data_IF_682790829943
#
_entry.id   IF_682790829943
#
_cell.length_a   1.000
_cell.length_b   1.000
_cell.length_c   1.000
_cell.angle_alpha   90.00
_cell.angle_beta   90.00
_cell.angle_gamma   90.00
#
_symmetry.space_group_name_H-M   'P 1'
#
loop_
_entity.id
_entity.type
_entity.pdbx_description
1 polymer ?
#
# COMPACT_ATOMS: atom_id res chain seq x y z
N UNK A 1 -46.76 33.13 -23.44
CA UNK A 1 -47.08 32.35 -24.63
C UNK A 1 -46.64 33.52 -25.19
N UNK A 2 -46.31 33.12 -26.47
CA UNK A 2 -45.55 31.94 -27.24
C UNK A 2 -43.96 32.75 -27.54
N UNK A 3 -43.25 31.43 -27.72
CA UNK A 3 -42.95 30.46 -28.51
C UNK A 3 -42.50 30.42 -30.12
N UNK A 4 -41.01 30.56 -30.14
CA UNK A 4 -40.63 30.05 -31.64
C UNK A 4 -38.92 29.60 -31.50
N UNK A 5 -39.19 28.08 -32.56
CA UNK A 5 -38.09 27.33 -32.67
C UNK A 5 -37.63 28.20 -33.89
N UNK A 6 -36.37 27.69 -34.54
CA UNK A 6 -35.54 27.07 -35.06
C UNK A 6 -34.26 26.26 -34.88
N UNK A 7 -33.63 24.91 -36.31
CA UNK A 7 -32.82 24.17 -35.98
C UNK A 7 -31.78 24.62 -36.93
N UNK A 8 -30.52 23.75 -36.92
CA UNK A 8 -29.98 23.14 -37.72
C UNK A 8 -27.84 24.10 -37.66
N UNK A 9 -27.13 23.70 -37.30
CA UNK A 9 -26.15 22.86 -38.09
C UNK A 9 -25.57 24.02 -38.42
N UNK A 10 -24.03 23.57 -38.59
CA UNK A 10 -23.00 23.67 -39.57
C UNK A 10 -22.63 24.27 -40.04
N UNK A 11 -21.00 25.35 -40.28
CA UNK A 11 -19.95 25.30 -41.26
C UNK A 11 -18.99 26.07 -40.38
N UNK A 12 -17.36 25.80 -41.11
CA UNK A 12 -16.35 26.02 -40.57
C UNK A 12 -15.63 27.09 -41.27
N UNK A 13 -15.09 27.73 -40.15
CA UNK A 13 -14.17 28.86 -40.36
C UNK A 13 -12.37 27.75 -40.05
N UNK A 14 -12.07 28.03 -40.94
CA UNK A 14 -10.60 27.90 -41.40
C UNK A 14 -9.62 28.60 -40.94
N UNK A 15 -8.37 28.56 -39.87
CA UNK A 15 -7.28 29.72 -39.31
C UNK A 15 -6.37 29.11 -39.52
N UNK A 16 -5.24 29.24 -40.59
CA UNK A 16 -4.14 28.85 -40.24
C UNK A 16 -3.05 29.82 -39.61
N UNK A 17 -2.47 29.81 -38.45
CA UNK A 17 -1.15 30.76 -38.36
C UNK A 17 0.16 29.35 -38.34
N UNK A 18 0.92 29.19 -39.00
CA UNK A 18 2.41 28.54 -39.27
C UNK A 18 2.72 29.67 -37.73
N UNK A 19 3.67 28.56 -37.13
CA UNK A 19 4.78 28.72 -36.16
C UNK A 19 5.81 27.44 -36.22
N UNK A 20 7.47 27.28 -36.56
CA UNK A 20 8.03 26.50 -36.52
C UNK A 20 8.63 25.89 -35.00
N UNK A 21 8.69 24.94 -34.81
CA UNK A 21 9.85 24.26 -34.12
C UNK A 21 10.48 24.42 -33.18
N UNK A 22 10.00 24.17 -32.35
CA UNK A 22 11.43 24.29 -31.00
C UNK A 22 11.69 22.44 -30.82
N UNK A 23 12.41 22.17 -30.33
CA UNK A 23 12.79 20.70 -30.14
C UNK A 23 12.81 20.29 -28.88
N UNK A 24 11.85 19.29 -28.12
CA UNK A 24 11.41 18.79 -26.54
C UNK A 24 11.67 17.84 -26.56
N UNK A 25 12.88 17.14 -26.06
CA UNK A 25 13.82 15.96 -26.06
C UNK A 25 12.33 15.29 -25.14
N UNK A 26 12.01 14.56 -25.14
CA UNK A 26 11.25 13.30 -23.88
C UNK A 26 12.47 12.88 -22.79
N UNK A 27 12.50 13.62 -22.03
CA UNK A 27 13.18 12.85 -20.68
C UNK A 27 12.49 11.83 -20.55
N UNK A 28 12.49 10.67 -20.67
CA UNK A 28 12.46 9.55 -20.03
C UNK A 28 13.41 9.73 -18.20
N UNK A 29 12.39 10.29 -17.39
CA UNK A 29 13.04 10.15 -16.07
C UNK A 29 13.05 8.62 -15.31
N UNK A 30 14.09 7.58 -15.61
CA UNK A 30 14.12 6.86 -14.99
C UNK A 30 14.57 6.44 -13.62
N UNK A 31 13.52 5.89 -13.11
CA UNK A 31 12.67 4.98 -12.00
C UNK A 31 14.21 4.61 -11.56
N UNK A 32 15.11 5.49 -10.85
CA UNK A 32 16.33 4.49 -10.07
C UNK A 32 15.78 3.48 -8.68
N UNK A 33 16.74 2.61 -8.58
CA UNK A 33 16.34 1.86 -7.78
C UNK A 33 16.25 2.23 -6.47
N UNK A 34 15.20 2.18 -5.49
CA UNK A 34 14.98 2.40 -4.14
C UNK A 34 16.23 1.22 -3.38
N UNK A 35 16.34 0.09 -4.34
CA UNK A 35 16.67 -0.88 -3.40
C UNK A 35 18.65 -0.66 -3.59
N UNK A 36 19.12 0.21 -4.09
CA UNK A 36 20.67 0.44 -4.53
C UNK A 36 20.90 1.50 -3.17
N UNK A 37 20.18 2.10 -3.06
CA UNK A 37 20.04 3.24 -2.38
C UNK A 37 20.37 3.00 -0.50
N UNK A 38 19.23 1.73 -0.44
CA UNK A 38 19.11 1.45 1.01
C UNK A 38 20.15 0.62 1.27
N UNK A 39 21.25 0.18 0.37
CA UNK A 39 22.15 -0.92 0.94
C UNK A 39 22.86 -0.08 1.42
N UNK A 40 23.55 1.37 0.60
CA UNK A 40 23.99 2.34 0.89
C UNK A 40 24.11 3.23 2.21
N UNK A 41 22.64 3.34 2.44
CA UNK A 41 22.20 3.70 3.81
C UNK A 41 22.24 2.57 5.03
N UNK A 42 22.07 1.59 4.80
CA UNK A 42 22.07 0.52 5.72
C UNK A 42 23.65 0.28 6.14
N UNK A 43 24.48 0.96 5.34
CA UNK A 43 26.42 0.60 5.43
C UNK A 43 26.81 1.43 6.39
N UNK A 44 25.77 3.20 6.08
CA UNK A 44 26.83 4.01 6.44
C UNK A 44 25.82 4.51 8.58
N UNK A 45 25.06 3.55 8.70
CA UNK A 45 23.91 4.18 9.87
C UNK A 45 24.56 3.10 10.90
N UNK A 46 25.48 2.41 10.71
CA UNK A 46 26.35 1.98 12.19
C UNK A 46 26.71 2.84 12.48
N UNK A 47 26.23 3.61 13.88
CA UNK A 47 27.49 3.74 15.51
C UNK A 47 26.56 3.28 16.28
N UNK A 48 27.62 2.73 17.08
CA UNK A 48 27.73 2.24 18.32
C UNK A 48 26.83 2.92 19.31
N UNK A 49 26.32 1.42 20.58
CA UNK A 49 25.64 1.96 21.66
C UNK A 49 24.29 2.06 21.77
N UNK A 50 23.39 1.44 22.82
CA UNK A 50 23.27 0.67 23.86
C UNK A 50 21.98 -0.69 24.03
N UNK A 51 21.97 -1.45 24.86
CA UNK A 51 20.97 -2.38 24.91
C UNK A 51 20.19 -1.67 26.25
N UNK A 52 18.16 -2.13 25.87
CA UNK A 52 17.99 -1.72 27.03
C UNK A 52 16.32 -1.48 26.24
N UNK A 53 15.28 -1.90 25.99
CA UNK A 53 14.35 -2.55 25.64
C UNK A 53 13.68 -3.96 25.82
N UNK A 54 13.00 -4.50 26.73
CA UNK A 54 12.78 -5.20 26.97
C UNK A 54 11.36 -5.47 26.14
N UNK A 55 11.00 -6.44 25.09
CA UNK A 55 9.70 -6.33 24.39
C UNK A 55 9.51 -8.04 24.65
N UNK A 56 8.29 -8.06 25.09
CA UNK A 56 7.65 -9.73 25.62
C UNK A 56 7.20 -10.47 24.54
N UNK A 57 7.77 -11.52 24.40
CA UNK A 57 6.99 -13.28 24.15
C UNK A 57 5.95 -13.06 23.37
N UNK A 58 6.10 -13.21 21.95
CA UNK A 58 5.05 -14.04 21.18
C UNK A 58 5.98 -15.17 20.60
N UNK A 59 6.23 -16.51 20.33
CA UNK A 59 6.03 -17.67 19.71
C UNK A 59 7.33 -17.88 18.68
N UNK A 60 8.72 -18.53 19.36
CA UNK A 60 9.60 -18.49 18.89
C UNK A 60 9.72 -19.36 17.40
N UNK A 61 9.07 -18.72 16.13
CA UNK A 61 9.49 -19.15 14.99
C UNK A 61 11.10 -18.64 14.86
N UNK A 62 12.30 -19.41 14.47
CA UNK A 62 13.40 -18.79 14.64
C UNK A 62 13.33 -17.87 13.18
N UNK A 63 13.04 -16.69 13.01
CA UNK A 63 12.96 -15.45 11.91
C UNK A 63 14.54 -15.37 11.42
N UNK A 64 14.84 -16.20 10.15
CA UNK A 64 16.05 -16.05 9.23
C UNK A 64 16.48 -15.05 9.02
N UNK A 65 17.41 -14.44 8.87
CA UNK A 65 18.07 -13.29 8.88
C UNK A 65 17.77 -13.38 6.86
N UNK A 66 18.09 -14.35 6.31
CA UNK A 66 17.41 -14.15 5.04
C UNK A 66 15.96 -13.83 4.72
N UNK A 67 14.58 -14.40 5.59
CA UNK A 67 13.50 -13.67 5.16
C UNK A 67 13.55 -12.37 5.71
N UNK A 68 13.89 -11.79 6.34
CA UNK A 68 14.13 -10.33 7.06
C UNK A 68 14.55 -9.69 5.95
N UNK A 69 15.84 -10.33 5.03
CA UNK A 69 16.38 -9.51 4.12
C UNK A 69 15.36 -9.37 2.53
N UNK A 70 14.48 -10.49 2.63
CA UNK A 70 13.81 -10.76 1.66
C UNK A 70 12.55 -9.66 1.75
N UNK A 71 11.94 -8.88 3.03
CA UNK A 71 10.94 -7.86 3.28
C UNK A 71 11.44 -6.37 2.61
N UNK A 72 12.84 -6.50 2.41
CA UNK A 72 13.52 -5.23 2.15
C UNK A 72 13.06 -4.81 0.28
N UNK A 73 12.70 -6.08 -0.29
CA UNK A 73 12.86 -6.03 -1.88
C UNK A 73 11.72 -6.06 -2.47
N UNK A 74 10.23 -6.12 -1.87
CA UNK A 74 9.17 -5.20 -1.94
C UNK A 74 8.27 -5.59 -0.79
N UNK A 75 7.46 -4.59 -0.64
CA UNK A 75 6.45 -5.25 -0.23
C UNK A 75 5.69 -5.87 -0.13
N UNK A 76 5.30 -6.51 -1.11
CA UNK A 76 4.53 -8.06 -1.65
C UNK A 76 5.60 -9.08 -0.78
N UNK A 77 6.49 -9.47 -0.97
CA UNK A 77 7.50 -9.75 0.36
C UNK A 77 7.12 -10.35 1.31
N UNK A 78 7.28 -8.63 2.26
CA UNK A 78 6.50 -8.64 3.71
C UNK A 78 5.53 -8.91 3.29
N UNK A 79 4.47 -8.78 2.60
CA UNK A 79 3.06 -8.98 3.43
C UNK A 79 2.88 -10.70 2.83
N UNK A 80 4.13 -11.24 2.14
CA UNK A 80 4.03 -12.66 1.77
C UNK A 80 3.82 -13.42 3.00
N UNK A 81 5.25 -12.96 4.27
CA UNK A 81 5.46 -13.37 5.31
C UNK A 81 4.30 -13.27 6.85
N UNK A 82 4.31 -14.39 7.17
CA UNK A 82 3.03 -14.27 8.34
C UNK A 82 4.01 -13.02 9.15
N UNK A 83 5.32 -13.11 10.01
CA UNK A 83 5.76 -12.79 10.46
C UNK A 83 6.49 -11.02 9.88
N UNK A 84 6.34 -11.37 9.06
CA UNK A 84 7.04 -9.31 8.20
C UNK A 84 5.79 -8.92 8.42
N UNK A 85 4.29 -9.96 8.15
CA UNK A 85 2.62 -8.60 8.32
C UNK A 85 2.69 -8.52 10.06
N UNK A 86 3.53 -9.00 10.44
CA UNK A 86 2.95 -9.05 12.03
C UNK A 86 4.14 -7.22 12.50
N UNK A 87 5.42 -7.58 12.11
CA UNK A 87 6.20 -6.78 12.72
C UNK A 87 6.22 -5.19 11.68
N UNK A 88 5.32 -5.60 10.23
CA UNK A 88 5.19 -3.99 10.01
C UNK A 88 3.69 -3.69 10.59
N UNK A 89 2.50 -4.35 10.94
CA UNK A 89 1.16 -4.27 11.18
C UNK A 89 1.46 -3.35 12.57
N UNK A 90 2.80 -4.16 13.91
CA UNK A 90 3.12 -2.86 14.67
C UNK A 90 3.88 -1.95 14.68
N UNK A 91 4.69 -1.43 13.26
CA UNK A 91 5.27 -0.49 12.81
C UNK A 91 3.75 0.62 12.31
N UNK A 92 3.10 -0.19 11.44
CA UNK A 92 2.21 0.76 11.15
C UNK A 92 0.67 1.17 12.34
N UNK A 93 0.73 0.46 13.43
CA UNK A 93 0.05 0.78 14.91
C UNK A 93 0.80 2.25 15.35
N UNK A 94 2.17 2.04 15.36
CA UNK A 94 3.04 3.01 16.44
C UNK A 94 2.89 4.48 15.22
N UNK A 95 2.40 4.32 14.15
CA UNK A 95 1.95 5.30 13.62
C UNK A 95 0.56 5.75 12.92
N UNK A 96 -0.10 5.03 13.52
CA UNK A 96 -1.97 5.29 13.74
C UNK A 96 -2.42 5.00 11.74
N UNK A 97 -1.58 3.78 11.46
CA UNK A 97 -2.12 3.40 9.83
C UNK A 97 -2.46 2.24 9.60
N UNK A 98 -2.69 1.37 10.81
CA UNK A 98 -2.62 -0.41 10.85
C UNK A 98 -4.03 -1.08 10.16
N UNK A 99 -5.28 0.04 9.98
CA UNK A 99 -6.09 -0.30 9.04
C UNK A 99 -5.68 -0.42 7.47
N UNK A 100 -4.87 0.38 7.08
CA UNK A 100 -4.22 -0.26 5.62
C UNK A 100 -4.11 -1.79 5.68
N UNK A 101 -3.11 -2.09 6.41
CA UNK A 101 -2.57 -3.58 6.29
C UNK A 101 -3.79 -4.36 6.96
N UNK A 102 -4.87 -3.83 7.96
CA UNK A 102 -5.90 -4.75 8.27
C UNK A 102 -7.05 -5.27 7.11
N UNK A 103 -7.29 -4.11 6.51
CA UNK A 103 -7.95 -3.94 5.31
C UNK A 103 -7.56 -5.40 4.63
N UNK A 104 -5.99 -5.12 4.13
CA UNK A 104 -5.47 -5.62 3.04
C UNK A 104 -5.29 -6.93 3.16
N UNK A 105 -5.01 -7.56 4.33
CA UNK A 105 -5.64 -8.75 4.44
C UNK A 105 -6.92 -9.41 4.77
N UNK A 106 -8.01 -8.95 4.93
CA UNK A 106 -9.41 -8.89 4.89
C UNK A 106 -9.45 -9.30 3.56
N UNK A 107 -9.00 -8.32 2.70
CA UNK A 107 -9.03 -8.78 1.07
C UNK A 107 -8.71 -9.70 0.81
N UNK A 108 -7.31 -10.30 1.22
CA UNK A 108 -6.63 -11.38 0.54
C UNK A 108 -7.38 -13.11 1.11
N UNK A 109 -7.87 -12.64 2.27
CA UNK A 109 -8.62 -13.71 2.98
C UNK A 109 -10.01 -13.60 2.21
N UNK A 110 -10.67 -12.19 1.90
CA UNK A 110 -12.06 -12.55 1.10
C UNK A 110 -11.83 -13.21 0.08
N UNK A 111 -10.76 -12.97 -0.82
CA UNK A 111 -10.73 -13.36 -2.05
C UNK A 111 -10.98 -14.95 -1.92
N UNK A 112 -9.69 -15.70 -0.92
CA UNK A 112 -10.57 -16.95 -0.61
C UNK A 112 -11.73 -17.79 0.05
N UNK A 113 -12.60 -16.91 0.21
CA UNK A 113 -13.60 -17.61 0.50
C UNK A 113 -14.61 -17.72 -0.16
N UNK A 114 -15.31 -18.96 0.37
CA UNK A 114 -16.41 -19.65 -0.11
C UNK A 114 -17.76 -18.92 -0.73
N UNK A 115 -18.27 -18.88 -1.73
CA UNK A 115 -19.72 -18.27 -2.14
C UNK A 115 -20.23 -17.97 -1.43
N UNK A 116 -20.89 -19.22 -0.47
CA UNK A 116 -21.85 -19.55 0.47
C UNK A 116 -21.59 -17.81 1.82
N UNK A 117 -20.43 -17.72 2.13
CA UNK A 117 -19.75 -16.82 2.76
C UNK A 117 -19.48 -15.81 2.60
N UNK A 118 -19.66 -15.15 0.94
CA UNK A 118 -18.95 -13.98 0.54
C UNK A 118 -19.59 -12.78 0.78
N UNK A 119 -21.09 -13.13 0.60
CA UNK A 119 -21.83 -12.12 1.09
C UNK A 119 -21.63 -11.30 2.65
N UNK A 120 -22.07 -12.32 3.70
CA UNK A 120 -21.25 -11.64 4.76
C UNK A 120 -20.23 -11.37 5.85
N UNK A 121 -18.87 -11.83 4.62
CA UNK A 121 -17.83 -10.97 4.81
C UNK A 121 -17.24 -10.14 3.86
N UNK A 122 -18.11 -9.83 2.78
CA UNK A 122 -18.30 -8.19 1.89
C UNK A 122 -18.94 -7.43 2.93
N UNK A 123 -19.75 -7.73 3.57
CA UNK A 123 -20.56 -7.06 4.57
C UNK A 123 -19.83 -6.21 5.84
N UNK A 124 -18.93 -7.20 6.21
CA UNK A 124 -17.96 -7.16 7.66
C UNK A 124 -17.26 -6.33 7.12
N UNK A 125 -16.15 -6.53 5.85
CA UNK A 125 -15.18 -5.74 5.55
C UNK A 125 -15.70 -3.96 5.16
N UNK A 126 -17.05 -3.83 4.45
CA UNK A 126 -17.76 -2.68 4.21
C UNK A 126 -17.81 -2.17 5.31
N UNK A 127 -18.54 -2.44 6.23
CA UNK A 127 -18.69 -1.69 7.59
C UNK A 127 -17.85 -1.60 8.39
N UNK A 128 -16.50 -2.30 8.14
CA UNK A 128 -15.14 -2.04 9.17
C UNK A 128 -14.21 -0.99 8.69
N UNK A 129 -14.01 -1.06 7.40
CA UNK A 129 -12.89 -0.16 6.74
C UNK A 129 -13.64 0.54 5.41
N UNK A 130 -14.58 0.39 4.83
CA UNK A 130 -15.26 1.17 3.58
C UNK A 130 -16.69 2.26 3.70
N UNK A 131 -17.22 1.74 4.55
CA UNK A 131 -18.71 2.83 5.09
C UNK A 131 -17.91 4.34 5.57
N UNK A 132 -19.05 5.17 5.87
CA UNK A 132 -18.90 6.40 6.07
C UNK A 132 -19.08 6.27 7.40
N UNK A 133 -17.51 7.06 8.31
CA UNK A 133 -17.69 7.14 9.78
C UNK A 133 -17.12 5.52 9.79
N UNK A 134 -16.73 4.50 9.47
CA UNK A 134 -16.28 3.71 9.87
C UNK A 134 -14.79 4.05 10.87
N UNK A 135 -14.80 3.12 11.66
CA UNK A 135 -13.66 2.92 12.65
C UNK A 135 -12.45 2.96 12.88
N UNK A 136 -12.33 2.09 11.30
CA UNK A 136 -10.99 2.09 10.94
C UNK A 136 -10.91 2.09 9.40
N UNK A 137 -11.74 3.38 8.82
CA UNK A 137 -11.74 3.67 7.55
C UNK A 137 -10.61 3.90 6.89
N UNK A 138 -10.49 3.38 5.39
CA UNK A 138 -9.38 3.43 4.49
C UNK A 138 -9.59 4.93 4.34
N UNK A 139 -7.48 5.14 4.23
CA UNK A 139 -7.76 6.48 3.31
C UNK A 139 -8.36 6.20 1.33
N UNK A 140 -9.07 6.30 1.26
CA UNK A 140 -9.73 5.92 -0.44
C UNK A 140 -10.39 7.35 -1.16
N UNK A 141 -10.46 7.66 -2.38
CA UNK A 141 -11.42 8.63 -2.48
C UNK A 141 -13.01 8.84 -2.80
N UNK A 142 -13.36 9.30 -2.97
CA UNK A 142 -15.26 9.14 -2.70
C UNK A 142 -15.65 8.49 -4.15
N UNK A 143 -15.23 8.97 -4.87
CA UNK A 143 -15.28 7.85 -6.30
C UNK A 143 -15.55 6.21 -5.97
N UNK A 144 -14.29 5.71 -5.30
CA UNK A 144 -13.78 4.68 -5.24
C UNK A 144 -14.47 3.99 -4.17
N UNK A 145 -14.57 4.79 -2.90
CA UNK A 145 -15.80 4.58 -1.80
C UNK A 145 -17.33 4.06 -2.30
N UNK A 146 -17.84 5.07 -3.38
CA UNK A 146 -18.84 4.61 -3.86
C UNK A 146 -19.40 3.65 -4.57
N UNK A 147 -18.14 3.24 -5.64
CA UNK A 147 -17.86 1.89 -6.39
C UNK A 147 -17.90 0.87 -5.68
N UNK A 148 -16.85 1.06 -4.24
CA UNK A 148 -16.82 -0.49 -3.39
C UNK A 148 -18.30 -0.60 -2.75
N UNK A 149 -18.73 0.28 -2.37
CA UNK A 149 -19.88 0.32 -1.42
C UNK A 149 -21.18 -0.59 -2.57
N UNK A 150 -21.29 -0.37 -3.87
CA UNK A 150 -22.06 -0.85 -4.63
C UNK A 150 -21.82 -2.26 -5.17
N UNK A 151 -20.68 -2.54 -5.00
CA UNK A 151 -19.59 -3.80 -5.56
C UNK A 151 -19.85 -4.82 -3.92
N UNK A 152 -20.48 -4.45 -2.83
CA UNK A 152 -20.20 -4.66 -1.61
C UNK A 152 -21.54 -5.65 -1.84
N UNK A 153 -23.01 -4.58 -2.18
CA UNK A 153 -24.30 -5.06 -2.32
C UNK A 153 -24.30 -6.37 -2.91
N UNK A 154 -24.11 -6.45 -3.76
CA UNK A 154 -23.92 -8.31 -4.27
C UNK A 154 -22.69 -8.50 -4.72
N UNK A 155 -21.91 -8.99 -4.36
CA UNK A 155 -19.92 -9.50 -3.85
C UNK A 155 -19.81 -10.33 -4.82
N UNK A 156 -18.86 -10.15 -5.48
CA UNK A 156 -17.65 -11.33 -6.07
C UNK A 156 -16.45 -11.24 -5.90
N UNK A 157 -15.84 -11.96 -5.95
CA UNK A 157 -14.09 -11.95 -5.37
C UNK A 157 -13.33 -11.25 -5.59
N UNK A 158 -13.72 -10.48 -6.79
CA UNK A 158 -12.80 -9.15 -7.13
C UNK A 158 -13.62 -8.12 -6.28
N UNK A 159 -14.85 -7.63 -5.47
CA UNK A 159 -15.52 -7.07 -5.45
C UNK A 159 -14.67 -5.55 -4.74
N UNK A 160 -13.62 -6.06 -3.81
CA UNK A 160 -12.28 -5.22 -3.10
C UNK A 160 -11.44 -4.61 -3.92
N UNK A 161 -10.93 -4.92 -4.93
CA UNK A 161 -9.48 -5.14 -5.41
C UNK A 161 -8.78 -3.56 -6.14
N UNK A 162 -9.63 -2.77 -6.65
CA UNK A 162 -9.06 -1.45 -6.81
C UNK A 162 -9.35 -0.86 -5.68
N UNK A 163 -9.91 -0.75 -4.43
CA UNK A 163 -9.64 -0.57 -3.22
C UNK A 163 -8.33 -1.03 -2.81
N UNK A 164 -8.13 -2.53 -2.60
CA UNK A 164 -7.04 -2.99 -1.82
C UNK A 164 -5.70 -2.65 -2.90
N UNK A 165 -5.86 -2.44 -4.24
CA UNK A 165 -4.70 -1.83 -4.81
C UNK A 165 -4.47 -0.43 -4.60
N UNK A 166 -5.46 0.39 -4.32
CA UNK A 166 -4.97 1.53 -3.77
C UNK A 166 -4.39 1.83 -2.11
N UNK A 167 -4.97 1.04 -1.27
CA UNK A 167 -4.25 0.83 -0.25
C UNK A 167 -3.02 0.09 -0.17
N UNK A 168 -2.64 -0.65 -1.15
CA UNK A 168 -0.94 -1.21 -1.30
C UNK A 168 -0.14 -0.59 -1.59
N UNK A 169 -0.65 0.34 -2.48
CA UNK A 169 0.29 1.78 -3.49
C UNK A 169 0.24 2.72 -2.19
N UNK A 170 -0.80 3.08 -1.63
CA UNK A 170 -0.39 3.92 -0.16
C UNK A 170 0.69 3.43 0.97
N UNK A 171 0.38 2.53 1.37
CA UNK A 171 1.70 1.98 1.93
C UNK A 171 2.94 1.40 1.43
N UNK A 172 3.07 1.15 0.11
CA UNK A 172 3.94 0.73 -0.52
C UNK A 172 5.16 2.34 -0.79
N UNK A 173 4.06 3.37 -0.70
CA UNK A 173 4.88 4.83 -0.76
C UNK A 173 5.33 5.38 -0.08
N UNK A 174 4.42 5.50 1.00
CA UNK A 174 4.62 5.97 2.15
C UNK A 174 5.04 5.26 3.20
N UNK A 175 4.16 4.08 3.90
CA UNK A 175 4.69 3.65 5.32
C UNK A 175 6.28 2.28 5.19
N UNK A 176 6.17 2.29 4.12
CA UNK A 176 7.05 1.05 4.08
C UNK A 176 8.12 1.36 3.61
N UNK A 177 8.25 2.31 3.09
CA UNK A 177 10.16 3.10 2.59
C UNK A 177 10.27 3.41 4.23
N UNK A 178 9.16 4.08 5.11
CA UNK A 178 10.10 4.60 6.49
C UNK A 178 10.02 3.19 7.57
N UNK A 179 8.92 2.48 7.35
CA UNK A 179 9.54 0.95 7.80
C UNK A 179 10.77 0.69 7.55
N UNK A 180 11.23 0.61 6.94
CA UNK A 180 12.64 -0.26 5.89
C UNK A 180 13.94 0.28 6.64
N UNK A 181 13.46 2.11 7.59
CA UNK A 181 14.12 2.56 7.91
C UNK A 181 14.61 2.39 9.38
N UNK A 182 13.18 2.31 10.21
CA UNK A 182 12.72 2.53 11.79
C UNK A 182 13.21 1.21 12.53
N UNK A 183 13.43 1.63 13.53
CA UNK A 183 13.96 1.29 14.65
C UNK A 183 13.20 -0.02 14.47
N UNK A 184 12.26 -0.50 14.60
CA UNK A 184 11.93 -1.83 14.91
C UNK A 184 12.40 -2.99 13.21
N UNK A 185 12.34 -2.02 12.22
CA UNK A 185 13.11 -3.25 11.35
C UNK A 185 14.38 -3.43 11.88
N UNK A 186 15.40 -2.27 11.84
CA UNK A 186 17.04 -2.25 11.95
C UNK A 186 16.93 -2.92 13.24
N UNK A 187 16.60 -3.25 14.29
CA UNK A 187 16.86 -3.58 15.58
C UNK A 187 16.45 -5.21 15.14
N UNK A 188 15.76 -5.79 14.55
CA UNK A 188 15.67 -7.08 13.84
C UNK A 188 16.62 -7.76 13.11
N UNK A 189 17.24 -6.98 12.55
CA UNK A 189 18.58 -6.97 11.56
C UNK A 189 19.96 -7.26 11.92
N UNK A 190 19.83 -6.68 13.29
CA UNK A 190 21.00 -6.43 14.11
C UNK A 190 20.90 -7.90 14.95
N UNK A 191 19.70 -8.21 15.51
CA UNK A 191 19.68 -8.97 16.71
C UNK A 191 20.03 -10.60 15.80
N UNK A 192 19.42 -10.13 14.32
CA UNK A 192 19.72 -11.42 13.25
C UNK A 192 20.92 -11.75 12.55
N UNK A 193 21.69 -10.75 13.02
CA UNK A 193 23.55 -10.97 13.20
C UNK A 193 24.35 -11.40 13.80
N UNK A 194 24.81 -12.45 13.69
CA UNK A 194 25.36 -13.53 14.94
C UNK A 194 26.66 -12.51 15.11
N UNK A 195 27.16 -11.72 16.45
CA UNK A 195 28.24 -10.94 16.51
C UNK A 195 29.37 -12.18 16.03
N UNK A 196 29.65 -11.86 14.79
CA UNK A 196 31.28 -12.21 14.44
C UNK A 196 32.31 -10.98 15.08
N UNK A 197 32.44 -11.49 17.12
CA UNK A 197 33.27 -10.92 17.16
C UNK A 197 34.50 -12.01 17.23
N UNK A 198 35.31 -11.96 16.42
CA UNK A 198 36.99 -11.99 16.47
C UNK A 198 37.50 -12.12 14.57
#
# INVERSE_FOLDING_TARGET
MPGFFFSHNMTELNGKEDCKLAEGKIHKKKQKSFGADLKNYLKCMVPHLEPGIKTSNTKNVMLSTEEVIQWSQSLEKLLASQSGQGVFREFLKSEFSEENIEFWLACEDYKKTKSDHLHGKAERIYEEFVQSDAIKQINIDYQMREATAKRAQDPTHTSFDEAQKTVYTLMERDSYPRFLKSKTYLNLLNQLQPNTSK
#
